data_IF_899057146902
#
_entry.id   IF_899057146902
#
_cell.length_a   1.000
_cell.length_b   1.000
_cell.length_c   1.000
_cell.angle_alpha   90.00
_cell.angle_beta   90.00
_cell.angle_gamma   90.00
#
_symmetry.space_group_name_H-M   'P 1'
#
loop_
_entity.id
_entity.type
_entity.pdbx_description
1 polymer ?
#
# COMPACT_ATOMS: atom_id res chain seq x y z
N UNK A 1 -29.84 -73.47 33.55
CA UNK A 1 -30.31 -71.94 32.78
C UNK A 1 -29.61 -71.56 32.57
N UNK A 2 -29.45 -71.17 31.43
CA UNK A 2 -28.81 -70.68 30.68
C UNK A 2 -29.31 -69.32 29.60
N UNK A 3 -28.77 -67.69 30.58
CA UNK A 3 -29.27 -66.60 29.66
C UNK A 3 -28.27 -66.50 29.30
N UNK A 4 -28.31 -66.38 27.56
CA UNK A 4 -27.92 -65.78 27.19
C UNK A 4 -28.12 -64.33 26.63
N UNK A 5 -27.01 -63.44 26.67
CA UNK A 5 -26.77 -62.08 27.00
C UNK A 5 -26.50 -61.40 25.48
N UNK A 6 -27.44 -60.86 24.59
CA UNK A 6 -27.08 -60.06 23.04
C UNK A 6 -26.60 -58.77 23.12
N UNK A 7 -25.13 -58.83 22.85
CA UNK A 7 -24.67 -57.34 22.66
C UNK A 7 -25.04 -56.99 21.81
N UNK A 8 -25.52 -55.67 21.25
CA UNK A 8 -26.02 -55.14 20.12
C UNK A 8 -24.58 -54.53 20.05
N UNK A 9 -24.46 -54.23 18.42
CA UNK A 9 -23.34 -53.60 18.10
C UNK A 9 -23.58 -52.10 17.67
N UNK A 10 -23.09 -51.28 18.43
CA UNK A 10 -23.54 -49.72 18.05
C UNK A 10 -22.20 -49.51 16.73
N UNK A 11 -22.51 -49.03 15.53
CA UNK A 11 -21.51 -48.97 14.60
C UNK A 11 -21.87 -47.20 14.56
N UNK A 12 -20.34 -46.72 14.98
CA UNK A 12 -19.52 -45.77 14.93
C UNK A 12 -19.87 -45.15 13.25
N UNK A 13 -20.51 -44.54 12.89
CA UNK A 13 -19.98 -43.75 11.51
C UNK A 13 -19.53 -42.57 11.52
N UNK A 14 -17.98 -42.49 10.99
CA UNK A 14 -17.06 -41.79 11.23
C UNK A 14 -17.38 -40.64 10.17
N UNK A 15 -18.60 -39.43 9.87
CA UNK A 15 -18.22 -38.88 8.98
C UNK A 15 -16.83 -37.76 8.62
N UNK A 16 -16.63 -37.82 7.62
CA UNK A 16 -15.30 -37.07 7.24
C UNK A 16 -15.81 -36.14 6.91
N UNK A 17 -15.66 -35.05 7.64
CA UNK A 17 -15.65 -33.87 7.22
C UNK A 17 -14.77 -33.41 6.43
N UNK A 18 -15.17 -33.18 5.30
CA UNK A 18 -14.17 -32.03 4.44
C UNK A 18 -13.80 -31.00 4.35
N UNK A 19 -13.56 -30.20 5.15
CA UNK A 19 -12.98 -28.86 5.12
C UNK A 19 -12.59 -28.01 3.65
N UNK A 20 -13.53 -28.25 2.92
CA UNK A 20 -12.96 -27.26 1.79
C UNK A 20 -12.55 -25.65 1.98
N UNK A 21 -11.44 -25.41 2.31
CA UNK A 21 -10.33 -23.81 2.48
C UNK A 21 -10.87 -23.27 0.90
N UNK A 22 -11.83 -22.77 0.38
CA UNK A 22 -12.02 -22.05 0.10
C UNK A 22 -11.17 -20.83 -0.39
N UNK A 23 -10.08 -21.10 -1.41
CA UNK A 23 -9.49 -19.45 -1.37
C UNK A 23 -10.52 -18.46 -1.55
N UNK A 24 -10.72 -17.67 -0.55
CA UNK A 24 -11.38 -16.38 -0.71
C UNK A 24 -10.47 -15.73 -1.68
N UNK A 25 -10.88 -15.08 -2.87
CA UNK A 25 -10.29 -14.31 -3.43
C UNK A 25 -11.20 -12.91 -2.69
N UNK A 26 -10.22 -12.02 -2.42
CA UNK A 26 -10.56 -10.90 -1.53
C UNK A 26 -11.37 -10.32 -2.39
N UNK A 27 -12.76 -10.08 -2.89
CA UNK A 27 -13.27 -9.01 -3.71
C UNK A 27 -12.72 -7.91 -3.81
N UNK A 28 -12.68 -6.81 -4.70
CA UNK A 28 -12.03 -5.68 -4.73
C UNK A 28 -13.28 -5.28 -3.84
N UNK A 29 -12.70 -4.32 -2.30
CA UNK A 29 -13.96 -3.41 -1.88
C UNK A 29 -14.48 -2.58 -2.81
N UNK A 30 -15.86 -2.20 -2.90
CA UNK A 30 -16.57 -0.98 -3.12
C UNK A 30 -16.59 0.07 -2.28
N UNK A 31 -16.14 -0.11 -0.98
CA UNK A 31 -16.36 0.93 -0.01
C UNK A 31 -15.54 0.21 1.46
N UNK A 32 -14.87 0.89 2.05
CA UNK A 32 -13.98 0.65 3.11
C UNK A 32 -12.96 0.00 2.90
N UNK A 33 -12.52 -0.48 2.52
CA UNK A 33 -11.05 -0.81 2.17
C UNK A 33 -9.83 -0.66 1.88
N UNK A 34 -8.41 -0.43 1.26
CA UNK A 34 -7.71 -0.12 1.37
C UNK A 34 -7.05 0.57 -0.22
N UNK A 35 -6.80 2.25 -0.56
CA UNK A 35 -6.74 2.62 -2.17
C UNK A 35 -5.21 2.87 -2.04
N UNK A 36 -4.24 2.13 -2.68
CA UNK A 36 -2.99 2.54 -3.37
C UNK A 36 -3.26 3.48 -4.76
N UNK A 37 -3.08 4.92 -4.35
CA UNK A 37 -3.28 5.98 -5.28
C UNK A 37 -1.74 6.49 -5.56
N UNK A 38 -1.77 7.13 -6.75
CA UNK A 38 -0.72 8.11 -7.28
C UNK A 38 0.21 8.15 -8.58
N UNK A 39 1.52 7.35 -9.08
CA UNK A 39 1.23 7.67 -9.93
C UNK A 39 2.33 5.94 -10.59
N UNK A 40 2.55 6.32 -11.16
CA UNK A 40 3.42 4.77 -11.90
C UNK A 40 3.78 3.81 -11.54
N UNK A 41 4.75 4.05 -10.51
CA UNK A 41 5.20 3.14 -9.84
C UNK A 41 3.77 2.28 -9.13
N UNK A 42 3.06 3.00 -8.53
CA UNK A 42 1.77 1.85 -8.09
C UNK A 42 0.84 1.29 -9.23
N UNK A 43 1.11 2.54 -10.40
CA UNK A 43 0.20 1.64 -11.45
C UNK A 43 0.53 0.56 -12.13
N UNK A 44 1.85 0.20 -12.00
CA UNK A 44 2.36 -1.24 -12.55
C UNK A 44 2.53 -2.32 -11.71
N UNK A 45 2.50 -2.30 -10.46
CA UNK A 45 2.19 -2.84 -9.13
C UNK A 45 1.03 -3.97 -9.76
N UNK A 46 1.04 -4.58 -10.77
CA UNK A 46 0.19 -5.47 -11.35
C UNK A 46 -0.40 -6.47 -10.68
N UNK A 47 0.46 -7.29 -9.38
CA UNK A 47 0.16 -8.36 -8.66
C UNK A 47 -0.21 -7.58 -7.13
N UNK A 48 -0.19 -6.28 -6.94
CA UNK A 48 -0.79 -5.75 -6.07
C UNK A 48 -1.66 -6.52 -4.79
N UNK A 49 -3.01 -6.89 -5.07
CA UNK A 49 -4.01 -7.48 -4.91
C UNK A 49 -3.64 -8.76 -4.31
N UNK A 50 -2.93 -9.57 -5.10
CA UNK A 50 -2.70 -10.82 -4.44
C UNK A 50 -1.46 -10.88 -3.67
N UNK A 51 -0.46 -9.89 -3.81
CA UNK A 51 0.46 -9.61 -2.58
C UNK A 51 0.19 -9.27 -1.41
N UNK A 52 -0.80 -8.09 -1.28
CA UNK A 52 -1.80 -7.75 -0.09
C UNK A 52 -2.28 -8.82 0.47
N UNK A 53 -3.25 -9.80 -0.35
CA UNK A 53 -4.09 -10.79 0.46
C UNK A 53 -3.39 -11.20 1.86
N UNK A 54 -4.61 -11.06 2.84
CA UNK A 54 -6.14 -11.30 2.62
C UNK A 54 -6.85 -9.34 2.71
N UNK A 55 -5.51 -8.59 2.59
CA UNK A 55 -6.12 -7.09 2.98
C UNK A 55 -6.95 -6.58 1.80
N UNK A 56 -8.15 -6.10 1.66
CA UNK A 56 -9.16 -5.72 0.93
C UNK A 56 -8.63 -4.50 0.16
N UNK A 57 -7.46 -4.37 -0.86
CA UNK A 57 -6.52 -3.35 -1.68
C UNK A 57 -7.26 -2.91 -2.96
N UNK A 58 -7.38 -1.90 -3.14
CA UNK A 58 -7.71 -1.43 -4.82
C UNK A 58 -6.30 -0.12 -4.93
N UNK A 59 -6.48 -0.68 -6.58
CA UNK A 59 -5.18 0.15 -6.79
C UNK A 59 -6.27 1.21 -8.01
N UNK A 60 -5.77 2.50 -7.35
CA UNK A 60 -6.40 3.56 -8.05
C UNK A 60 -5.44 4.98 -8.70
N UNK A 61 -4.01 4.23 -9.38
CA UNK A 61 -2.82 5.14 -8.96
C UNK A 61 -2.54 5.19 -11.01
N UNK A 62 -2.36 6.19 -11.26
CA UNK A 62 -2.33 6.75 -12.89
C UNK A 62 -0.93 7.41 -12.98
N UNK A 63 -0.21 6.40 -14.33
CA UNK A 63 0.64 6.94 -14.87
C UNK A 63 0.88 8.42 -15.00
N UNK A 64 2.17 8.92 -14.65
CA UNK A 64 2.80 9.96 -15.16
C UNK A 64 2.23 11.66 -14.22
N UNK A 65 1.04 11.04 -13.29
CA UNK A 65 0.53 12.06 -12.09
C UNK A 65 1.62 12.62 -11.41
N UNK A 66 1.29 13.80 -11.31
CA UNK A 66 2.05 15.30 -10.23
C UNK A 66 0.94 15.10 -9.13
N UNK A 67 1.94 15.87 -7.91
CA UNK A 67 0.92 16.31 -6.57
C UNK A 67 0.03 16.85 -6.74
N UNK A 68 -0.12 18.13 -8.09
CA UNK A 68 -1.34 18.69 -8.04
C UNK A 68 -2.64 18.08 -9.47
N UNK A 69 -2.22 17.03 -10.02
CA UNK A 69 -3.02 16.45 -10.12
C UNK A 69 -3.83 14.90 -9.47
N UNK A 70 -3.07 14.46 -8.21
CA UNK A 70 -3.75 14.11 -7.19
C UNK A 70 -4.44 14.78 -6.65
N UNK A 71 -4.08 15.64 -6.24
CA UNK A 71 -5.31 16.94 -5.39
C UNK A 71 -6.54 17.19 -6.17
N UNK A 72 -6.69 17.42 -7.58
CA UNK A 72 -7.50 17.54 -8.61
C UNK A 72 -8.55 16.28 -8.37
N UNK A 73 -7.99 15.07 -8.64
CA UNK A 73 -8.98 13.95 -9.14
C UNK A 73 -9.08 13.08 -7.86
N UNK A 74 -8.88 13.77 -5.90
CA UNK A 74 -8.69 12.77 -4.86
C UNK A 74 -10.63 12.81 -5.53
N UNK A 75 -11.42 13.45 -5.52
CA UNK A 75 -12.74 13.23 -5.49
C UNK A 75 -13.25 12.05 -6.40
N UNK A 76 -12.79 11.76 -7.60
CA UNK A 76 -12.63 10.37 -8.63
C UNK A 76 -12.09 9.07 -7.94
N UNK A 77 -10.80 9.30 -7.26
CA UNK A 77 -9.52 8.50 -7.50
C UNK A 77 -9.79 7.57 -6.07
N UNK A 78 -9.96 8.46 -4.84
CA UNK A 78 -10.16 7.79 -3.58
C UNK A 78 -11.36 7.81 -3.09
N UNK A 79 -12.39 9.54 -2.86
CA UNK A 79 -13.32 9.54 -1.68
C UNK A 79 -14.35 8.99 -2.57
N UNK A 80 -14.77 8.45 -3.81
CA UNK A 80 -15.93 7.05 -3.67
C UNK A 80 -15.48 5.88 -3.16
N UNK A 81 -15.04 5.54 -2.74
CA UNK A 81 -14.71 4.34 -1.97
C UNK A 81 -14.33 4.55 -0.81
N UNK A 82 -14.61 5.54 -0.15
CA UNK A 82 -14.34 5.55 1.15
C UNK A 82 -12.89 5.22 2.21
N UNK A 83 -12.11 4.71 1.59
CA UNK A 83 -11.53 3.96 1.89
C UNK A 83 -10.83 4.18 3.76
N UNK A 84 -10.47 3.21 4.33
CA UNK A 84 -9.97 3.18 6.08
C UNK A 84 -8.94 3.66 5.70
N UNK A 85 -8.24 2.90 4.96
CA UNK A 85 -6.14 3.46 4.40
C UNK A 85 -6.37 3.84 3.10
N UNK A 86 -5.59 4.87 2.86
CA UNK A 86 -5.01 5.30 1.60
C UNK A 86 -3.54 5.29 1.66
N UNK A 87 -2.89 4.96 0.68
CA UNK A 87 -1.64 4.55 0.72
C UNK A 87 -1.05 5.47 -1.14
N UNK A 88 -0.60 6.19 -0.68
CA UNK A 88 0.16 6.83 -1.59
C UNK A 88 1.48 6.88 -1.95
N UNK A 89 1.58 7.29 -3.21
CA UNK A 89 3.16 7.31 -3.55
C UNK A 89 2.77 8.39 -5.24
N UNK A 90 3.42 9.98 -4.67
CA UNK A 90 3.76 10.63 -5.70
C UNK A 90 4.97 11.95 -5.37
N UNK A 91 5.48 12.50 -6.32
CA UNK A 91 6.15 13.71 -6.33
C UNK A 91 7.24 13.29 -7.45
N UNK A 92 7.71 12.17 -7.94
CA UNK A 92 8.52 11.87 -8.83
C UNK A 92 8.53 12.50 -10.15
N UNK A 93 7.41 12.52 -10.52
CA UNK A 93 7.39 13.13 -12.02
C UNK A 93 7.31 14.67 -11.64
N UNK A 94 6.38 15.61 -10.62
CA UNK A 94 7.06 16.57 -10.10
C UNK A 94 8.48 16.77 -9.96
N UNK A 95 9.32 16.09 -9.51
CA UNK A 95 10.84 16.24 -9.71
C UNK A 95 11.60 16.91 -11.09
N UNK A 96 10.63 15.88 -11.61
CA UNK A 96 11.37 14.91 -13.50
C UNK A 96 10.58 16.61 -13.92
N UNK A 97 9.83 17.32 -13.43
CA UNK A 97 9.17 18.93 -14.35
C UNK A 97 9.96 19.93 -13.50
N UNK A 98 10.98 19.47 -12.94
CA UNK A 98 11.96 20.09 -11.95
C UNK A 98 11.49 21.24 -10.62
N UNK A 99 10.18 20.34 -10.17
CA UNK A 99 9.50 21.20 -9.24
C UNK A 99 10.76 21.38 -7.58
N UNK A 100 10.40 22.06 -6.96
CA UNK A 100 11.50 21.74 -5.67
C UNK A 100 10.71 21.06 -4.51
N UNK A 101 11.26 20.88 -3.29
CA UNK A 101 10.90 19.79 -2.47
C UNK A 101 9.84 20.86 -1.46
N UNK A 102 9.62 22.19 -0.80
CA UNK A 102 8.93 22.44 -0.43
C UNK A 102 7.32 22.72 -1.15
N UNK A 103 7.59 22.87 -2.42
CA UNK A 103 5.97 22.62 -3.29
C UNK A 103 5.69 21.17 -3.46
N UNK A 104 6.10 20.13 -3.47
CA UNK A 104 5.98 18.97 -3.29
C UNK A 104 5.01 18.63 -2.02
N UNK A 105 5.99 19.00 -0.91
CA UNK A 105 5.78 18.49 0.31
C UNK A 105 4.01 19.40 0.90
N UNK A 106 4.35 20.72 0.12
CA UNK A 106 3.07 21.65 0.59
C UNK A 106 1.64 21.29 -0.38
N UNK A 107 1.93 20.63 -1.77
CA UNK A 107 0.70 19.92 -2.17
C UNK A 107 0.35 18.67 -1.43
N UNK A 108 1.08 17.82 -1.16
CA UNK A 108 0.79 16.59 -0.26
C UNK A 108 0.47 16.80 1.08
N UNK A 109 0.56 17.90 1.59
CA UNK A 109 0.35 18.17 3.09
C UNK A 109 -1.48 18.82 2.86
N UNK A 110 -1.26 19.40 1.58
CA UNK A 110 -2.56 20.02 1.47
C UNK A 110 -3.86 18.81 0.67
N UNK A 111 -2.80 17.84 0.37
CA UNK A 111 -3.98 16.89 -0.19
C UNK A 111 -4.27 15.89 0.98
N UNK A 112 -3.53 15.61 2.26
CA UNK A 112 -3.78 15.37 3.16
C UNK A 112 -5.03 15.60 4.09
N UNK A 113 -4.63 17.46 4.60
CA UNK A 113 -5.76 17.63 4.91
C UNK A 113 -7.34 17.89 4.50
N UNK A 114 -7.64 18.06 3.03
CA UNK A 114 -8.45 17.91 1.98
C UNK A 114 -8.95 16.23 2.25
N UNK A 115 -8.42 15.53 2.41
CA UNK A 115 -8.50 13.99 2.81
C UNK A 115 -9.56 13.51 3.88
N UNK A 116 -9.37 14.71 5.29
CA UNK A 116 -9.51 14.27 6.84
C UNK A 116 -10.28 15.42 7.17
N UNK A 117 -10.42 16.40 6.06
CA UNK A 117 -12.00 17.34 5.60
C UNK A 117 -13.01 16.58 5.76
N UNK A 118 -12.96 15.73 4.14
CA UNK A 118 -13.49 14.87 4.01
C UNK A 118 -13.76 13.20 4.70
N UNK A 119 -12.73 12.72 5.08
CA UNK A 119 -12.89 11.28 5.61
C UNK A 119 -11.77 11.52 6.88
N UNK A 120 -12.44 12.05 8.14
CA UNK A 120 -11.87 12.48 9.17
C UNK A 120 -10.63 11.64 9.36
N UNK A 121 -11.68 9.80 9.66
CA UNK A 121 -10.89 8.73 9.90
C UNK A 121 -10.05 8.24 9.21
N UNK A 122 -9.72 8.32 7.99
CA UNK A 122 -9.42 7.85 7.08
C UNK A 122 -7.40 7.46 7.67
N UNK A 123 -7.07 7.08 7.51
CA UNK A 123 -5.55 6.65 8.28
C UNK A 123 -4.63 6.79 6.63
N UNK A 124 -3.94 7.67 6.58
CA UNK A 124 -2.80 8.04 5.67
C UNK A 124 -1.82 7.71 5.61
N UNK A 125 -1.21 6.89 4.30
CA UNK A 125 0.37 6.73 4.23
C UNK A 125 1.32 6.92 3.30
N UNK A 126 1.86 7.48 3.37
CA UNK A 126 3.11 8.54 2.71
C UNK A 126 4.25 7.74 2.75
N UNK A 127 4.46 7.07 0.95
CA UNK A 127 5.31 5.94 0.67
C UNK A 127 6.33 6.81 0.27
N UNK A 128 7.88 6.56 0.40
CA UNK A 128 9.14 7.38 0.11
C UNK A 128 9.16 7.65 -1.37
N UNK A 129 9.44 8.80 -1.93
CA UNK A 129 9.81 8.73 -3.24
C UNK A 129 10.64 7.89 -3.45
N UNK A 130 10.81 7.37 -4.28
CA UNK A 130 12.33 5.96 -4.66
C UNK A 130 13.29 7.12 -5.33
N UNK A 131 14.90 6.74 -4.73
CA UNK A 131 15.84 6.86 -5.50
C UNK A 131 16.14 6.07 -6.46
N UNK A 132 15.64 6.82 -8.00
CA UNK A 132 15.63 5.91 -8.68
C UNK A 132 16.98 6.41 -9.48
N UNK A 133 17.58 5.44 -10.14
CA UNK A 133 19.42 6.07 -11.07
C UNK A 133 18.67 7.06 -11.95
N UNK A 134 17.47 7.47 -12.54
CA UNK A 134 17.28 8.58 -13.36
C UNK A 134 17.04 9.57 -12.63
N UNK A 135 17.01 9.70 -11.44
CA UNK A 135 16.88 11.15 -11.03
C UNK A 135 18.26 11.27 -9.97
N UNK A 136 19.32 10.70 -10.33
CA UNK A 136 20.52 10.87 -9.26
C UNK A 136 20.88 12.13 -9.45
N UNK A 137 20.69 12.84 -10.35
CA UNK A 137 20.85 14.46 -10.31
C UNK A 137 20.19 15.63 -9.69
N UNK A 138 18.72 14.78 -8.63
CA UNK A 138 18.19 15.07 -8.05
C UNK A 138 17.69 14.27 -6.87
N UNK A 139 18.74 13.90 -6.76
CA UNK A 139 18.28 12.70 -5.52
C UNK A 139 18.21 13.71 -3.90
N UNK A 140 19.22 14.86 -3.68
CA UNK A 140 19.05 15.92 -3.04
C UNK A 140 17.52 16.47 -2.58
N UNK A 141 16.46 16.21 -3.59
CA UNK A 141 15.44 16.98 -3.46
C UNK A 141 14.46 15.81 -3.31
N UNK A 142 14.46 14.14 -3.70
CA UNK A 142 13.90 13.55 -3.38
C UNK A 142 14.44 12.83 -1.74
N UNK A 143 15.12 13.50 -1.15
CA UNK A 143 15.77 12.84 0.35
C UNK A 143 14.93 14.50 0.99
N UNK A 144 15.08 15.86 0.37
CA UNK A 144 14.62 16.90 1.26
C UNK A 144 12.71 16.17 1.19
N UNK A 145 12.06 15.69 0.22
CA UNK A 145 11.04 15.63 0.42
C UNK A 145 10.54 14.26 1.14
N UNK A 146 11.24 13.23 1.10
CA UNK A 146 11.05 11.57 2.23
C UNK A 146 10.90 12.13 3.49
N UNK A 147 12.27 13.10 3.30
CA UNK A 147 12.99 13.56 5.02
C UNK A 147 11.44 14.14 5.29
N UNK A 148 11.01 15.61 5.35
CA UNK A 148 10.00 16.29 5.59
C UNK A 148 8.55 15.47 6.01
N UNK A 149 7.89 14.68 4.97
CA UNK A 149 7.31 13.82 4.79
C UNK A 149 7.08 12.49 5.73
N UNK A 150 8.87 11.83 6.32
CA UNK A 150 8.89 11.09 7.35
C UNK A 150 8.50 11.96 8.74
N UNK A 151 9.20 13.07 8.87
CA UNK A 151 8.64 14.23 9.90
C UNK A 151 7.32 14.38 10.14
N UNK A 152 6.72 14.92 9.29
CA UNK A 152 5.47 15.31 9.15
C UNK A 152 4.26 13.93 10.24
N UNK A 153 4.70 13.07 9.08
CA UNK A 153 3.86 11.87 9.92
C UNK A 153 4.42 11.40 11.31
N UNK A 154 5.50 11.73 12.02
CA UNK A 154 5.61 11.60 13.69
C UNK A 154 4.68 12.36 13.90
N UNK A 155 4.39 13.63 13.62
CA UNK A 155 3.64 15.34 14.11
C UNK A 155 1.84 15.01 14.22
N UNK A 156 1.85 14.47 12.67
CA UNK A 156 0.11 14.54 12.06
C UNK A 156 -0.69 13.11 12.95
N UNK A 157 -1.81 12.97 12.97
CA UNK A 157 -2.62 12.41 13.42
C UNK A 157 -3.28 11.42 12.30
N UNK A 158 -3.26 10.44 12.51
CA UNK A 158 -3.65 9.46 11.08
C UNK A 158 -2.55 9.32 9.86
N UNK A 159 -1.41 9.63 9.79
CA UNK A 159 -0.23 9.58 9.17
C UNK A 159 0.57 9.18 9.54
N UNK A 160 0.99 7.62 8.51
CA UNK A 160 2.40 7.20 8.69
C UNK A 160 2.97 6.90 7.15
N UNK A 161 4.49 6.79 7.72
CA UNK A 161 5.63 6.91 6.60
C UNK A 161 5.81 5.39 6.10
N UNK A 162 5.93 5.26 4.58
CA UNK A 162 6.62 3.78 4.57
C UNK A 162 7.90 4.10 3.75
N UNK A 163 8.84 3.54 3.63
CA UNK A 163 10.38 4.09 3.20
C UNK A 163 10.39 2.83 2.71
N UNK A 164 9.93 2.33 1.07
CA UNK A 164 10.56 1.56 -0.17
C UNK A 164 12.47 1.67 -0.34
N UNK A 165 12.91 2.49 -0.17
CA UNK A 165 14.53 3.11 -0.48
C UNK A 165 15.17 2.07 -0.24
N UNK A 166 15.23 1.17 0.73
CA UNK A 166 15.96 0.16 1.35
C UNK A 166 15.89 -0.82 0.15
N UNK A 167 15.03 -1.41 -0.30
CA UNK A 167 14.78 -1.91 -1.27
C UNK A 167 15.87 -1.80 -2.47
N UNK A 168 16.09 -0.68 -3.24
CA UNK A 168 16.92 -0.05 -4.41
C UNK A 168 18.41 -0.24 -3.95
N UNK A 169 18.91 -0.48 -3.13
CA UNK A 169 20.16 -0.81 -2.54
C UNK A 169 20.38 -2.35 -2.13
N UNK A 170 21.89 -2.28 -2.16
CA UNK A 170 22.41 -3.35 -1.71
C UNK A 170 23.34 -3.26 -0.59
N UNK A 171 23.60 -4.61 0.13
CA UNK A 171 24.00 -4.51 1.63
C UNK A 171 25.58 -3.20 1.24
N UNK A 172 25.90 -2.68 0.43
CA UNK A 172 27.52 -2.16 0.22
C UNK A 172 26.35 -0.65 -0.37
N UNK A 173 25.50 -0.46 0.05
CA UNK A 173 24.89 1.01 -0.49
C UNK A 173 25.34 0.96 -1.86
N UNK A 174 25.36 0.39 -3.13
CA UNK A 174 24.92 0.55 -4.32
C UNK A 174 24.09 0.17 -4.99
N UNK A 175 23.13 1.13 -5.78
CA UNK A 175 21.92 0.66 -6.42
C UNK A 175 21.46 -0.59 -6.76
N UNK A 176 20.74 -0.76 -7.05
CA UNK A 176 20.89 -2.31 -7.38
C UNK A 176 19.94 -2.03 -9.16
N UNK A 177 20.94 -1.64 -10.21
CA UNK A 177 20.37 -1.12 -11.55
C UNK A 177 19.88 -2.51 -12.14
N UNK A 178 19.73 -3.95 -11.63
CA UNK A 178 19.09 -5.01 -12.18
C UNK A 178 17.50 -4.85 -11.83
N UNK A 179 17.10 -3.92 -11.06
CA UNK A 179 15.86 -3.59 -11.10
C UNK A 179 14.88 -3.49 -11.75
N UNK A 180 15.70 -2.21 -12.89
CA UNK A 180 15.15 -0.87 -13.16
C UNK A 180 15.39 -1.66 -14.92
N UNK A 181 14.27 -1.09 -15.46
CA UNK A 181 14.42 -0.97 -16.93
C UNK A 181 14.82 0.14 -17.21
N UNK A 182 15.34 0.12 -18.89
CA UNK A 182 16.20 0.86 -19.52
C UNK A 182 16.08 2.55 -19.25
N UNK A 183 14.98 2.93 -18.65
CA UNK A 183 14.56 4.20 -18.36
C UNK A 183 15.36 4.49 -16.92
N UNK A 184 15.50 3.38 -16.26
CA UNK A 184 16.46 3.31 -15.04
C UNK A 184 15.33 4.29 -13.69
N UNK A 185 14.15 4.40 -14.18
CA UNK A 185 12.80 4.19 -13.41
C UNK A 185 11.79 3.52 -12.47
N UNK A 186 11.61 3.04 -14.08
CA UNK A 186 10.23 1.62 -13.82
C UNK A 186 10.94 0.46 -13.35
N UNK A 187 10.25 0.22 -12.77
CA UNK A 187 10.98 -2.00 -12.48
C UNK A 187 10.58 -2.21 -13.55
N UNK A 188 11.28 -3.72 -14.05
CA UNK A 188 11.54 -4.94 -14.92
C UNK A 188 10.30 -5.70 -14.19
N UNK A 189 9.20 -6.50 -15.22
CA UNK A 189 8.47 -6.85 -14.64
C UNK A 189 8.81 -8.27 -13.84
N UNK A 190 10.17 -8.72 -14.85
CA UNK A 190 10.84 -10.13 -13.87
C UNK A 190 11.73 -9.91 -12.87
N UNK A 191 11.77 -8.28 -12.34
CA UNK A 191 12.57 -8.12 -10.88
C UNK A 191 11.73 -8.51 -9.34
N UNK A 192 12.62 -8.53 -8.75
CA UNK A 192 12.12 -8.89 -7.00
C UNK A 192 11.68 -7.12 -6.48
N UNK A 193 11.05 -6.11 -7.15
CA UNK A 193 11.19 -5.36 -6.56
C UNK A 193 9.85 -4.74 -5.71
N UNK A 194 8.83 -5.37 -6.47
CA UNK A 194 7.29 -5.58 -5.58
C UNK A 194 6.91 -5.97 -5.40
N UNK A 195 7.80 -7.63 -5.18
CA UNK A 195 7.50 -8.33 -4.07
C UNK A 195 8.48 -7.71 -2.59
N UNK A 196 9.64 -7.69 -3.20
CA UNK A 196 10.40 -7.16 -1.56
C UNK A 196 9.45 -5.68 -1.21
N UNK A 197 8.75 -4.62 -1.63
CA UNK A 197 7.83 -3.87 -1.85
C UNK A 197 6.33 -3.95 -0.57
N UNK A 198 5.74 -5.50 -0.99
CA UNK A 198 5.69 -5.77 -0.51
C UNK A 198 5.36 -6.66 0.77
N UNK A 199 6.52 -7.03 1.17
CA UNK A 199 7.60 -7.82 2.60
C UNK A 199 7.27 -6.25 3.28
N UNK A 200 7.88 -5.26 2.82
CA UNK A 200 7.76 -4.08 3.73
C UNK A 200 6.39 -3.66 4.33
N UNK A 201 5.73 -3.57 2.61
CA UNK A 201 4.02 -2.44 3.23
C UNK A 201 3.24 -3.78 4.02
N UNK A 202 2.83 -4.64 3.72
CA UNK A 202 1.71 -5.41 4.10
C UNK A 202 2.13 -6.23 5.54
N UNK A 203 3.00 -5.80 6.32
CA UNK A 203 2.67 -6.36 7.65
C UNK A 203 2.71 -4.55 8.50
N UNK A 204 3.25 -3.60 8.00
CA UNK A 204 2.23 -2.39 8.01
C UNK A 204 0.60 -2.23 7.52
N UNK A 205 0.91 -2.57 6.94
CA UNK A 205 -0.90 -2.50 6.84
C UNK A 205 -1.90 -3.32 7.77
N UNK A 206 -1.79 -4.64 7.89
CA UNK A 206 -1.76 -5.31 8.66
C UNK A 206 -2.13 -5.14 9.87
N UNK A 207 -0.79 -4.43 10.50
CA UNK A 207 -0.95 -3.87 11.81
C UNK A 207 -1.62 -2.87 11.95
N UNK A 208 -1.81 -1.84 10.81
CA UNK A 208 -2.52 -0.88 10.69
C UNK A 208 -4.51 -1.19 10.65
N UNK A 209 -4.57 -2.40 9.80
CA UNK A 209 -6.35 -2.30 9.76
C UNK A 209 -6.51 -3.28 10.88
N UNK A 210 -5.95 -3.97 11.33
CA UNK A 210 -6.11 -4.88 12.86
C UNK A 210 -6.14 -4.25 13.86
N UNK A 211 -6.06 -2.79 14.30
CA UNK A 211 -5.68 -2.31 15.05
C UNK A 211 -7.12 -0.98 15.11
N UNK A 212 -7.77 -1.32 13.65
CA UNK A 212 -9.01 -0.57 13.54
C UNK A 212 -8.75 1.20 13.23
N UNK A 213 -7.08 0.99 12.52
CA UNK A 213 -7.48 2.33 11.58
C UNK A 213 -8.26 2.67 10.47
N UNK A 214 -8.51 3.50 10.60
CA UNK A 214 -9.79 4.59 9.72
C UNK A 214 -11.22 3.92 10.32
N UNK A 215 -10.80 3.59 11.06
CA UNK A 215 -12.65 2.96 11.45
C UNK A 215 -12.79 4.28 12.67
N UNK A 216 -14.54 4.76 12.89
CA UNK A 216 -15.12 5.49 13.74
C UNK A 216 -14.22 5.20 15.11
N UNK A 217 -14.01 6.12 15.92
CA UNK A 217 -14.09 5.65 17.42
C UNK A 217 -15.38 5.28 18.12
N UNK A 218 -15.48 4.30 18.64
CA UNK A 218 -16.48 3.96 19.63
C UNK A 218 -16.90 4.92 20.57
N UNK A 219 -17.68 5.62 20.75
CA UNK A 219 -18.16 6.58 22.54
C UNK A 219 -18.21 5.61 22.90
#
# INVERSE_FOLDING_TARGET
>A
MNVRVRLRRVGIAAGLVLACAGLATAASPEHGGIVFTGSSIFQFWTHLSEQMAPLPVLNRAIAGTVTEDMLNRMGQLVLPYQPRIVVYYCGSNDISAGQDAASIVARTKRYIEILHEKSPNTFFFYTSIQKAPEKRARWDVVEAVNREMERYSREASHVGYIDLNSVLFDSRNNIRENLFLPDRLHFRPDSTAYQEFSQIVKPILMQAWESGAGLPKSN
#
